data_IF_563493144955
#
_entry.id   IF_563493144955
#
_cell.length_a   1.000
_cell.length_b   1.000
_cell.length_c   1.000
_cell.angle_alpha   90.00
_cell.angle_beta   90.00
_cell.angle_gamma   90.00
#
_symmetry.space_group_name_H-M   'P 1'
#
loop_
_entity.id
_entity.type
_entity.pdbx_description
1 polymer ?
2 non-polymer ?
3 water ?
#
# COMPACT_ATOMS: atom_id res chain seq x y z
N UNK A 1 -26.12 17.17 -10.91
CA UNK A 1 -24.84 16.51 -11.19
C UNK A 1 -24.26 15.95 -9.92
N UNK A 2 -23.26 15.08 -10.07
CA UNK A 2 -22.57 14.51 -8.93
C UNK A 2 -21.32 13.80 -9.42
N UNK A 3 -20.43 13.52 -8.47
CA UNK A 3 -19.18 12.85 -8.80
C UNK A 3 -19.39 11.34 -8.73
N UNK A 4 -19.08 10.66 -9.82
CA UNK A 4 -19.18 9.21 -9.81
C UNK A 4 -18.06 8.63 -8.95
N UNK A 5 -18.22 7.37 -8.56
CA UNK A 5 -17.30 6.76 -7.61
C UNK A 5 -15.87 6.76 -8.11
N UNK A 6 -15.64 6.44 -9.39
CA UNK A 6 -14.27 6.40 -9.89
C UNK A 6 -13.61 7.75 -9.89
N UNK A 7 -14.38 8.84 -9.80
CA UNK A 7 -13.79 10.16 -9.63
C UNK A 7 -13.54 10.46 -8.15
N UNK A 8 -14.45 10.03 -7.25
CA UNK A 8 -14.29 10.35 -5.84
C UNK A 8 -13.10 9.65 -5.23
N UNK A 9 -12.85 8.41 -5.64
CA UNK A 9 -11.91 7.53 -4.96
C UNK A 9 -10.62 7.41 -5.77
N UNK A 10 -9.52 7.17 -5.04
CA UNK A 10 -8.18 7.18 -5.61
C UNK A 10 -7.40 5.94 -5.20
N UNK A 11 -7.69 4.79 -5.81
CA UNK A 11 -6.92 3.58 -5.51
C UNK A 11 -5.47 3.73 -5.95
N UNK A 12 -4.57 3.18 -5.16
CA UNK A 12 -3.14 3.24 -5.43
C UNK A 12 -2.57 1.84 -5.34
N UNK A 13 -1.62 1.55 -6.21
CA UNK A 13 -1.02 0.23 -6.31
C UNK A 13 -0.14 -0.07 -5.11
N UNK A 14 -0.11 -1.34 -4.75
CA UNK A 14 0.85 -1.90 -3.82
C UNK A 14 1.78 -2.84 -4.57
N UNK A 15 3.09 -2.61 -4.44
CA UNK A 15 4.07 -3.52 -5.04
C UNK A 15 4.23 -4.74 -4.14
N UNK A 16 3.92 -5.93 -4.66
CA UNK A 16 4.07 -7.16 -3.91
C UNK A 16 5.28 -7.96 -4.40
N UNK A 17 5.87 -8.72 -3.48
CA UNK A 17 6.91 -9.70 -3.78
C UNK A 17 6.43 -11.07 -3.33
N UNK A 18 6.40 -12.02 -4.25
CA UNK A 18 5.86 -13.34 -3.99
C UNK A 18 6.78 -14.40 -4.59
N UNK A 19 6.60 -15.64 -4.14
CA UNK A 19 7.38 -16.75 -4.67
C UNK A 19 6.77 -17.28 -5.96
N UNK A 20 7.62 -17.96 -6.75
CA UNK A 20 7.14 -18.61 -7.97
C UNK A 20 5.97 -19.52 -7.63
N UNK A 21 4.94 -19.47 -8.47
CA UNK A 21 3.69 -20.26 -8.43
C UNK A 21 2.70 -19.74 -7.38
N UNK A 22 2.98 -18.60 -6.75
CA UNK A 22 2.05 -18.05 -5.78
C UNK A 22 0.72 -17.68 -6.43
N UNK A 23 -0.34 -17.74 -5.64
CA UNK A 23 -1.62 -17.18 -6.04
C UNK A 23 -1.60 -15.66 -5.86
N UNK A 24 -2.45 -14.98 -6.62
CA UNK A 24 -2.55 -13.52 -6.57
C UNK A 24 -4.02 -13.14 -6.56
N UNK A 25 -4.49 -12.70 -5.40
CA UNK A 25 -5.77 -12.02 -5.31
C UNK A 25 -5.56 -10.57 -5.72
N UNK A 26 -6.42 -10.07 -6.61
CA UNK A 26 -6.22 -8.73 -7.12
C UNK A 26 -6.30 -7.67 -6.01
N UNK A 27 -7.20 -7.86 -5.05
CA UNK A 27 -7.34 -6.87 -3.99
C UNK A 27 -6.04 -6.69 -3.22
N UNK A 28 -5.21 -7.72 -3.18
CA UNK A 28 -3.98 -7.66 -2.40
C UNK A 28 -2.93 -6.77 -3.05
N UNK A 29 -3.15 -6.37 -4.30
CA UNK A 29 -2.25 -5.46 -5.01
C UNK A 29 -2.70 -4.01 -4.94
N UNK A 30 -3.70 -3.70 -4.12
CA UNK A 30 -4.15 -2.33 -3.93
C UNK A 30 -3.75 -1.89 -2.52
N UNK A 31 -3.07 -0.77 -2.43
CA UNK A 31 -2.44 -0.37 -1.17
C UNK A 31 -3.45 0.20 -0.18
N UNK A 32 -4.53 0.79 -0.66
CA UNK A 32 -5.37 1.61 0.21
C UNK A 32 -6.84 1.22 0.09
N UNK A 33 -7.15 -0.08 0.16
CA UNK A 33 -8.55 -0.51 0.11
C UNK A 33 -9.34 0.02 1.29
N UNK A 34 -8.68 0.49 2.34
CA UNK A 34 -9.37 1.16 3.44
C UNK A 34 -9.84 2.57 3.05
N UNK A 35 -9.34 3.12 1.95
CA UNK A 35 -9.75 4.43 1.46
C UNK A 35 -10.75 4.34 0.31
N UNK A 36 -11.26 3.15 0.02
CA UNK A 36 -12.23 2.86 -1.00
C UNK A 36 -13.43 2.22 -0.34
N UNK A 37 -14.64 2.36 -0.89
CA UNK A 37 -15.80 1.71 -0.27
C UNK A 37 -15.51 0.23 -0.06
N UNK A 38 -15.89 -0.28 1.10
CA UNK A 38 -15.56 -1.66 1.42
C UNK A 38 -16.40 -2.66 0.63
N UNK A 39 -17.46 -2.23 -0.04
CA UNK A 39 -18.18 -3.10 -0.96
C UNK A 39 -17.65 -3.04 -2.38
N UNK A 40 -16.56 -2.31 -2.64
CA UNK A 40 -15.88 -2.44 -3.92
C UNK A 40 -15.41 -3.87 -4.12
N UNK A 41 -15.37 -4.32 -5.37
CA UNK A 41 -14.79 -5.62 -5.66
C UNK A 41 -13.57 -5.43 -6.54
N UNK A 42 -12.63 -6.38 -6.45
CA UNK A 42 -11.34 -6.28 -7.12
C UNK A 42 -11.13 -7.53 -7.95
N UNK A 43 -10.67 -7.35 -9.19
CA UNK A 43 -10.36 -8.49 -10.04
C UNK A 43 -9.24 -8.08 -10.98
N UNK A 44 -8.54 -9.08 -11.50
CA UNK A 44 -7.54 -8.82 -12.53
C UNK A 44 -8.21 -8.50 -13.85
N UNK A 45 -7.71 -7.46 -14.52
CA UNK A 45 -8.15 -7.20 -15.88
C UNK A 45 -7.83 -8.40 -16.76
N UNK A 46 -8.76 -8.74 -17.65
CA UNK A 46 -8.53 -9.82 -18.60
C UNK A 46 -7.22 -9.58 -19.34
N UNK A 47 -6.36 -10.60 -19.35
CA UNK A 47 -5.10 -10.48 -20.03
C UNK A 47 -4.01 -9.78 -19.24
N UNK A 48 -4.32 -9.33 -18.02
CA UNK A 48 -3.37 -8.54 -17.26
C UNK A 48 -3.22 -9.05 -15.83
N UNK A 49 -3.39 -10.36 -15.63
CA UNK A 49 -2.99 -10.97 -14.36
C UNK A 49 -1.51 -11.34 -14.42
N UNK A 50 -0.71 -10.91 -13.44
CA UNK A 50 0.71 -11.25 -13.45
C UNK A 50 0.90 -12.76 -13.39
N UNK A 51 1.78 -13.28 -14.24
CA UNK A 51 2.04 -14.71 -14.34
C UNK A 51 3.16 -15.08 -13.37
N UNK A 52 2.81 -15.77 -12.28
CA UNK A 52 3.82 -16.14 -11.30
C UNK A 52 4.50 -17.46 -11.62
N UNK A 53 4.24 -18.06 -12.81
CA UNK A 53 4.85 -19.34 -13.13
C UNK A 53 6.34 -19.21 -13.47
N UNK A 54 6.79 -18.02 -13.81
CA UNK A 54 8.21 -17.70 -13.95
C UNK A 54 8.55 -16.55 -13.03
N UNK A 55 9.78 -16.55 -12.52
CA UNK A 55 10.23 -15.46 -11.69
C UNK A 55 10.57 -14.26 -12.57
N UNK A 56 10.64 -13.09 -11.93
CA UNK A 56 10.98 -11.87 -12.62
C UNK A 56 10.09 -10.73 -12.14
N UNK A 57 10.15 -9.63 -12.87
CA UNK A 57 9.36 -8.45 -12.56
C UNK A 57 8.14 -8.46 -13.46
N UNK A 58 6.95 -8.51 -12.87
CA UNK A 58 5.77 -8.65 -13.70
C UNK A 58 4.87 -7.44 -13.49
N UNK A 59 4.05 -7.17 -14.50
CA UNK A 59 3.09 -6.09 -14.41
C UNK A 59 1.71 -6.70 -14.51
N UNK A 60 0.73 -5.95 -13.99
CA UNK A 60 -0.65 -6.39 -14.06
C UNK A 60 -1.54 -5.17 -13.93
N UNK A 61 -2.83 -5.39 -14.13
CA UNK A 61 -3.83 -4.33 -13.99
C UNK A 61 -4.96 -4.84 -13.13
N UNK A 62 -5.26 -4.09 -12.06
CA UNK A 62 -6.38 -4.38 -11.19
C UNK A 62 -7.55 -3.51 -11.63
N UNK A 63 -8.72 -4.12 -11.78
CA UNK A 63 -9.96 -3.38 -11.91
C UNK A 63 -10.60 -3.23 -10.54
N UNK A 64 -10.90 -1.99 -10.15
CA UNK A 64 -11.62 -1.70 -8.93
C UNK A 64 -13.06 -1.36 -9.30
N UNK A 65 -14.01 -2.21 -8.91
CA UNK A 65 -15.41 -2.04 -9.28
C UNK A 65 -16.15 -1.39 -8.12
N UNK A 66 -16.63 -0.18 -8.34
CA UNK A 66 -17.26 0.58 -7.28
C UNK A 66 -18.74 0.29 -7.21
N UNK A 67 -19.40 0.61 -6.09
CA UNK A 67 -20.83 0.32 -5.99
C UNK A 67 -21.71 1.02 -6.99
N UNK A 68 -21.29 2.14 -7.57
CA UNK A 68 -22.17 2.81 -8.53
C UNK A 68 -21.95 2.30 -9.94
N UNK A 69 -21.14 1.25 -10.09
CA UNK A 69 -20.90 0.64 -11.37
C UNK A 69 -19.74 1.20 -12.14
N UNK A 70 -19.13 2.28 -11.68
CA UNK A 70 -17.93 2.72 -12.38
C UNK A 70 -16.74 1.90 -11.90
N UNK A 71 -15.66 1.98 -12.67
CA UNK A 71 -14.52 1.09 -12.53
C UNK A 71 -13.24 1.91 -12.72
N UNK A 72 -12.26 1.66 -11.85
CA UNK A 72 -10.93 2.22 -11.98
C UNK A 72 -9.98 1.10 -12.39
N UNK A 73 -9.07 1.41 -13.31
CA UNK A 73 -7.98 0.51 -13.66
C UNK A 73 -6.71 0.97 -12.94
N UNK A 74 -6.00 0.04 -12.31
CA UNK A 74 -4.82 0.34 -11.52
C UNK A 74 -3.67 -0.53 -11.99
N UNK A 75 -2.62 0.10 -12.52
CA UNK A 75 -1.41 -0.62 -12.91
C UNK A 75 -0.61 -1.01 -11.68
N UNK A 76 -0.20 -2.27 -11.61
CA UNK A 76 0.52 -2.80 -10.46
C UNK A 76 1.73 -3.59 -10.92
N UNK A 77 2.62 -3.87 -9.98
CA UNK A 77 3.85 -4.58 -10.25
C UNK A 77 3.97 -5.69 -9.23
N UNK A 78 4.43 -6.85 -9.69
CA UNK A 78 4.64 -8.00 -8.82
C UNK A 78 6.04 -8.53 -9.12
N UNK A 79 6.86 -8.62 -8.10
CA UNK A 79 8.16 -9.24 -8.20
C UNK A 79 7.98 -10.71 -7.87
N UNK A 80 8.43 -11.60 -8.74
CA UNK A 80 8.35 -13.03 -8.48
C UNK A 80 9.78 -13.53 -8.29
N UNK A 81 10.06 -14.10 -7.12
CA UNK A 81 11.38 -14.63 -6.78
C UNK A 81 11.47 -16.12 -7.04
N UNK A 82 12.69 -16.61 -7.21
CA UNK A 82 12.92 -18.05 -7.40
C UNK A 82 14.19 -18.51 -6.67
N UNK B 4 21.72 -9.53 7.63
CA UNK B 4 20.88 -8.90 8.65
C UNK B 4 19.51 -8.52 8.07
N UNK B 5 18.54 -8.31 8.95
CA UNK B 5 17.16 -8.07 8.51
C UNK B 5 17.06 -6.81 7.66
N UNK B 6 17.85 -5.78 7.99
CA UNK B 6 17.82 -4.53 7.23
C UNK B 6 18.23 -4.74 5.77
N UNK B 7 19.00 -5.78 5.50
CA UNK B 7 19.35 -6.14 4.13
C UNK B 7 18.31 -7.09 3.53
N UNK B 8 17.79 -8.01 4.34
CA UNK B 8 16.88 -9.02 3.85
C UNK B 8 15.54 -8.41 3.43
N UNK B 9 15.04 -7.44 4.18
CA UNK B 9 13.66 -6.99 4.01
C UNK B 9 13.62 -5.64 3.29
N UNK B 10 12.53 -5.40 2.57
CA UNK B 10 12.38 -4.20 1.76
C UNK B 10 11.03 -3.55 2.07
N UNK B 11 10.90 -2.89 3.21
CA UNK B 11 9.65 -2.18 3.50
C UNK B 11 9.42 -1.07 2.50
N UNK B 12 8.14 -0.88 2.15
CA UNK B 12 7.75 0.13 1.19
C UNK B 12 6.65 1.00 1.78
N UNK B 13 6.73 2.29 1.45
CA UNK B 13 5.79 3.26 1.98
C UNK B 13 4.41 3.06 1.40
N UNK B 14 3.39 3.35 2.21
CA UNK B 14 2.01 3.47 1.76
C UNK B 14 1.59 4.93 1.87
N UNK B 15 1.05 5.48 0.78
CA UNK B 15 0.52 6.83 0.82
C UNK B 15 -0.85 6.82 1.49
N UNK B 16 -1.00 7.54 2.59
CA UNK B 16 -2.29 7.63 3.24
C UNK B 16 -2.93 9.00 3.02
N UNK B 17 -4.26 8.98 2.97
CA UNK B 17 -5.09 10.17 2.98
C UNK B 17 -6.01 10.06 4.17
N UNK B 18 -5.96 11.06 5.06
CA UNK B 18 -6.66 11.04 6.33
C UNK B 18 -7.32 12.40 6.55
N UNK B 19 -8.25 12.47 7.50
CA UNK B 19 -8.87 13.75 7.81
C UNK B 19 -8.02 14.56 8.81
N UNK B 20 -8.24 15.88 8.84
CA UNK B 20 -7.55 16.73 9.81
C UNK B 20 -7.76 16.21 11.23
N UNK B 21 -6.67 16.19 12.00
CA UNK B 21 -6.63 15.79 13.42
C UNK B 21 -6.66 14.27 13.61
N UNK B 22 -6.60 13.48 12.54
CA UNK B 22 -6.56 12.03 12.67
C UNK B 22 -5.30 11.57 13.39
N UNK B 23 -5.42 10.45 14.10
CA UNK B 23 -4.23 9.79 14.63
C UNK B 23 -3.48 9.06 13.52
N UNK B 24 -2.18 8.85 13.73
CA UNK B 24 -1.37 8.15 12.75
C UNK B 24 -0.48 7.13 13.46
N UNK B 25 -0.78 5.86 13.29
CA UNK B 25 0.12 4.80 13.73
C UNK B 25 1.11 4.54 12.60
N UNK B 26 2.40 4.50 12.96
CA UNK B 26 3.43 4.43 11.92
C UNK B 26 3.32 3.16 11.09
N UNK B 27 2.96 2.06 11.73
CA UNK B 27 2.85 0.80 10.99
C UNK B 27 1.86 0.92 9.84
N UNK B 28 0.84 1.79 10.00
CA UNK B 28 -0.18 1.94 8.97
C UNK B 28 0.34 2.66 7.75
N UNK B 29 1.52 3.27 7.84
CA UNK B 29 2.11 3.94 6.70
C UNK B 29 3.09 3.04 5.96
N UNK B 30 3.14 1.75 6.27
CA UNK B 30 3.98 0.80 5.56
C UNK B 30 3.07 -0.13 4.78
N UNK B 31 3.35 -0.26 3.48
CA UNK B 31 2.43 -0.93 2.58
C UNK B 31 2.49 -2.43 2.69
N UNK B 32 3.64 -2.98 3.08
CA UNK B 32 3.88 -4.40 2.94
C UNK B 32 4.34 -5.01 4.25
N UNK B 33 3.65 -4.70 5.36
CA UNK B 33 4.02 -5.32 6.62
C UNK B 33 3.83 -6.84 6.61
N UNK B 34 3.06 -7.36 5.66
CA UNK B 34 2.94 -8.81 5.51
C UNK B 34 4.20 -9.44 4.94
N UNK B 35 5.09 -8.63 4.39
CA UNK B 35 6.35 -9.08 3.82
C UNK B 35 7.52 -8.82 4.77
N UNK B 36 7.23 -8.42 6.01
CA UNK B 36 8.19 -8.12 7.05
C UNK B 36 7.94 -9.04 8.24
N UNK B 37 8.95 -9.30 9.07
CA UNK B 37 8.73 -10.15 10.25
C UNK B 37 7.56 -9.61 11.06
N UNK B 38 6.69 -10.52 11.53
CA UNK B 38 5.47 -10.07 12.16
C UNK B 38 5.71 -9.46 13.54
N UNK B 39 6.86 -9.72 14.16
CA UNK B 39 7.22 -9.06 15.40
C UNK B 39 8.11 -7.83 15.19
N UNK B 40 8.24 -7.35 13.96
CA UNK B 40 8.86 -6.05 13.78
C UNK B 40 8.03 -5.01 14.54
N UNK B 41 8.69 -3.93 14.94
CA UNK B 41 8.00 -2.79 15.54
C UNK B 41 8.15 -1.58 14.63
N UNK B 42 7.17 -0.68 14.70
CA UNK B 42 7.11 0.48 13.83
C UNK B 42 6.94 1.73 14.67
N UNK B 43 7.71 2.78 14.38
CA UNK B 43 7.51 4.04 15.08
C UNK B 43 7.92 5.19 14.16
N UNK B 44 7.41 6.37 14.49
CA UNK B 44 7.83 7.57 13.78
C UNK B 44 9.22 7.95 14.25
N UNK B 45 10.09 8.25 13.31
CA UNK B 45 11.38 8.81 13.65
C UNK B 45 11.18 10.14 14.37
N UNK B 46 12.00 10.39 15.38
CA UNK B 46 11.91 11.67 16.10
C UNK B 46 11.94 12.85 15.15
N UNK B 47 10.96 13.74 15.31
CA UNK B 47 10.88 14.91 14.47
C UNK B 47 10.23 14.68 13.12
N UNK B 48 9.80 13.45 12.82
CA UNK B 48 9.30 13.12 11.49
C UNK B 48 7.95 12.39 11.56
N UNK B 49 7.12 12.69 12.61
CA UNK B 49 5.72 12.27 12.55
C UNK B 49 4.89 13.31 11.80
N UNK B 50 4.08 12.89 10.82
CA UNK B 50 3.27 13.88 10.08
C UNK B 50 2.29 14.57 10.99
N UNK B 51 2.21 15.89 10.84
CA UNK B 51 1.36 16.73 11.67
C UNK B 51 -0.02 16.81 11.02
N UNK B 52 -1.03 16.13 11.61
CA UNK B 52 -2.37 16.19 11.03
C UNK B 52 -3.22 17.34 11.56
N UNK B 53 -2.66 18.24 12.36
CA UNK B 53 -3.47 19.33 12.88
C UNK B 53 -3.80 20.38 11.81
N UNK B 54 -3.04 20.43 10.72
CA UNK B 54 -3.37 21.25 9.57
C UNK B 54 -3.49 20.38 8.33
N UNK B 55 -4.36 20.78 7.42
CA UNK B 55 -4.51 20.06 6.17
C UNK B 55 -3.36 20.42 5.22
N UNK B 56 -3.15 19.54 4.25
CA UNK B 56 -2.15 19.75 3.22
C UNK B 56 -1.41 18.47 2.96
N UNK B 57 -0.35 18.54 2.17
CA UNK B 57 0.45 17.36 1.89
C UNK B 57 1.59 17.31 2.91
N UNK B 58 1.65 16.21 3.64
CA UNK B 58 2.59 16.02 4.72
C UNK B 58 3.46 14.80 4.44
N UNK B 59 4.60 14.76 5.10
CA UNK B 59 5.50 13.62 5.02
C UNK B 59 5.97 13.23 6.40
N UNK B 60 6.54 12.03 6.47
CA UNK B 60 7.10 11.56 7.72
C UNK B 60 8.10 10.48 7.39
N UNK B 61 8.77 9.99 8.43
CA UNK B 61 9.67 8.85 8.30
C UNK B 61 9.27 7.79 9.32
N UNK B 62 9.03 6.57 8.84
CA UNK B 62 8.74 5.43 9.71
C UNK B 62 10.05 4.70 9.94
N UNK B 63 10.35 4.39 11.20
CA UNK B 63 11.43 3.45 11.51
C UNK B 63 10.84 2.05 11.60
N UNK B 64 11.37 1.13 10.79
CA UNK B 64 10.99 -0.28 10.85
C UNK B 64 12.10 -1.00 11.62
N UNK B 65 11.79 -1.44 12.84
CA UNK B 65 12.77 -2.06 13.72
C UNK B 65 12.62 -3.57 13.68
N UNK B 66 13.66 -4.24 13.27
CA UNK B 66 13.57 -5.67 13.03
C UNK B 66 13.97 -6.46 14.27
N UNK B 67 13.53 -7.72 14.35
CA UNK B 67 13.88 -8.57 15.50
C UNK B 67 15.37 -8.84 15.65
N UNK B 68 16.17 -8.65 14.61
CA UNK B 68 17.60 -8.86 14.75
C UNK B 68 18.34 -7.59 15.17
N UNK B 69 17.61 -6.51 15.49
CA UNK B 69 18.22 -5.29 15.97
C UNK B 69 18.57 -4.26 14.91
N UNK B 70 18.41 -4.58 13.63
CA UNK B 70 18.63 -3.61 12.58
C UNK B 70 17.38 -2.75 12.36
N UNK B 71 17.54 -1.65 11.62
CA UNK B 71 16.49 -0.64 11.46
C UNK B 71 16.49 -0.16 10.02
N UNK B 72 15.30 -0.01 9.44
CA UNK B 72 15.13 0.64 8.15
C UNK B 72 14.32 1.91 8.35
N UNK B 73 14.76 3.01 7.72
CA UNK B 73 13.96 4.23 7.69
C UNK B 73 13.22 4.30 6.36
N UNK B 74 11.93 4.60 6.41
CA UNK B 74 11.08 4.61 5.22
C UNK B 74 10.40 5.96 5.12
N UNK B 75 10.69 6.71 4.06
CA UNK B 75 10.01 7.99 3.86
C UNK B 75 8.58 7.77 3.40
N UNK B 76 7.62 8.42 4.05
CA UNK B 76 6.23 8.23 3.70
C UNK B 76 5.61 9.60 3.49
N UNK B 77 4.44 9.60 2.85
CA UNK B 77 3.68 10.80 2.54
C UNK B 77 2.27 10.63 3.11
N UNK B 78 1.73 11.71 3.67
CA UNK B 78 0.37 11.68 4.22
C UNK B 78 -0.36 12.91 3.72
N UNK B 79 -1.50 12.69 3.07
CA UNK B 79 -2.36 13.78 2.66
C UNK B 79 -3.38 13.99 3.77
N UNK B 80 -3.46 15.20 4.27
CA UNK B 80 -4.41 15.53 5.33
C UNK B 80 -5.46 16.46 4.72
N UNK B 81 -6.70 16.01 4.71
CA UNK B 81 -7.78 16.79 4.14
C UNK B 81 -8.44 17.62 5.23
N UNK B 82 -9.11 18.69 4.81
CA UNK B 82 -9.80 19.60 5.72
C UNK B 82 -11.06 19.01 6.34
X LIG C 1 -10.14 7.28 -9.46
X LIG D 1 16.24 -2.66 3.45
#
# INVERSE_FOLDING_TARGET
>A
SGAMDKIKYSPEAKHRTVEQHAELDAKDSIANTDELPSNSTYNWKNGHKPDTSTSGEKDGIVEVHYPDGTVDDVNVKVTVTSKKT
>B
SGAMDKIKYSPEAKHRTVEQHAELDAKDSIANTDELPSNSTYNWKNGHKPDTSTSGEKDGIVEVHYPDGTVDDVNVKVTVTSKKT
>C hetero
1 NA NA
>D hetero
1 NA NA
#
